data_IF_223690343657
#
_entry.id   IF_223690343657
#
_cell.length_a   1.000
_cell.length_b   1.000
_cell.length_c   1.000
_cell.angle_alpha   90.00
_cell.angle_beta   90.00
_cell.angle_gamma   90.00
#
_symmetry.space_group_name_H-M   'P 1'
#
loop_
_entity.id
_entity.type
_entity.pdbx_description
1 polymer ?
#
# COMPACT_ATOMS: atom_id res chain seq x y z
N UNK A 1 12.31 -2.96 -18.13
CA UNK A 1 12.27 -4.62 -17.90
C UNK A 1 13.83 -5.02 -18.32
N UNK A 2 13.77 -5.15 -19.56
CA UNK A 2 15.02 -5.51 -20.68
C UNK A 2 16.57 -5.13 -19.31
N UNK A 3 16.60 -4.11 -19.33
CA UNK A 3 17.69 -3.34 -18.44
C UNK A 3 18.06 -4.43 -17.51
N UNK A 4 16.88 -3.93 -16.74
CA UNK A 4 16.92 -4.95 -15.23
C UNK A 4 17.61 -6.27 -15.34
N UNK A 5 17.04 -6.80 -16.03
CA UNK A 5 17.30 -8.88 -16.54
C UNK A 5 18.91 -8.91 -16.98
N UNK A 6 18.99 -7.61 -17.84
CA UNK A 6 20.63 -7.53 -18.36
C UNK A 6 21.54 -7.34 -17.19
N UNK A 7 21.58 -6.82 -16.02
CA UNK A 7 22.07 -6.84 -14.61
C UNK A 7 22.47 -5.32 -14.95
N UNK A 8 21.79 -4.49 -15.50
CA UNK A 8 21.98 -2.81 -15.05
C UNK A 8 21.65 -2.37 -13.48
N UNK A 9 22.98 -1.78 -13.11
CA UNK A 9 22.68 -1.70 -11.78
C UNK A 9 22.01 0.16 -11.44
N UNK A 10 21.43 0.52 -12.67
CA UNK A 10 20.71 1.75 -12.49
C UNK A 10 19.49 1.34 -12.64
N UNK A 11 18.79 0.58 -13.29
CA UNK A 11 17.63 -0.30 -13.68
C UNK A 11 16.93 -0.55 -12.46
N UNK A 12 15.34 -0.41 -12.66
CA UNK A 12 14.65 -0.70 -10.99
C UNK A 12 14.43 0.27 -9.96
N UNK A 13 14.73 1.50 -10.10
CA UNK A 13 14.68 2.83 -9.34
C UNK A 13 13.52 3.13 -8.74
N UNK A 14 12.05 2.70 -9.97
CA UNK A 14 11.28 3.49 -9.87
C UNK A 14 10.05 2.16 -9.15
N UNK A 15 10.78 1.01 -9.48
CA UNK A 15 9.75 -0.31 -9.00
C UNK A 15 9.65 -0.44 -7.43
N UNK A 16 11.26 -0.54 -6.86
CA UNK A 16 11.33 -0.59 -5.78
C UNK A 16 10.31 0.47 -4.84
N UNK A 17 10.11 1.93 -4.96
CA UNK A 17 9.23 2.63 -4.60
C UNK A 17 8.13 2.31 -4.15
N UNK A 18 7.23 1.48 -5.10
CA UNK A 18 5.92 1.30 -5.56
C UNK A 18 5.78 -0.22 -4.61
N UNK A 19 6.69 -0.61 -4.72
CA UNK A 19 6.58 -2.31 -4.03
C UNK A 19 6.86 -1.75 -2.18
N UNK A 20 6.99 -1.09 -2.18
CA UNK A 20 6.40 -0.55 -0.57
C UNK A 20 5.39 -0.23 -0.50
N UNK A 21 4.57 0.47 -1.48
CA UNK A 21 3.00 0.84 -1.17
C UNK A 21 2.45 -0.24 -1.60
N UNK A 22 2.68 -1.06 -2.11
CA UNK A 22 1.91 -2.84 -2.68
C UNK A 22 1.82 -3.28 -1.05
N UNK A 23 2.97 -3.45 -0.81
CA UNK A 23 3.34 -4.45 0.39
C UNK A 23 2.48 -4.26 1.69
N UNK A 24 2.64 -3.16 2.35
CA UNK A 24 2.85 -2.61 3.67
C UNK A 24 1.85 -1.05 3.79
N UNK A 25 1.92 0.33 2.66
CA UNK A 25 1.10 0.95 2.53
C UNK A 25 -0.41 0.45 2.67
N UNK A 26 -0.88 0.00 1.59
CA UNK A 26 -1.85 -0.65 0.97
C UNK A 26 -2.57 -1.71 2.20
N UNK A 27 -1.90 -2.83 2.49
CA UNK A 27 -2.38 -3.68 3.55
C UNK A 27 -2.78 -2.51 4.70
N UNK A 28 -2.28 -1.96 5.63
CA UNK A 28 -1.90 -0.62 6.56
C UNK A 28 -3.25 0.15 6.55
N UNK A 29 -3.83 0.87 4.98
CA UNK A 29 -4.63 0.96 4.86
C UNK A 29 -6.06 0.43 5.31
N UNK A 30 -6.13 -0.93 4.26
CA UNK A 30 -7.10 -1.99 4.62
C UNK A 30 -7.77 -2.12 6.08
N UNK A 31 -6.21 -1.97 6.78
CA UNK A 31 -6.32 -2.60 8.33
C UNK A 31 -6.79 -1.17 9.05
N UNK A 32 -6.43 0.06 8.16
CA UNK A 32 -7.40 1.21 9.20
C UNK A 32 -8.73 1.01 8.72
N UNK A 33 -9.37 0.72 7.74
CA UNK A 33 -10.22 1.03 7.14
C UNK A 33 -11.66 0.02 8.32
N UNK A 34 -11.08 -1.42 8.58
CA UNK A 34 -11.27 -2.41 9.45
C UNK A 34 -11.59 -1.78 10.88
N UNK A 35 -10.21 -1.42 11.04
CA UNK A 35 -10.76 -0.97 12.57
C UNK A 35 -11.38 0.22 12.49
N UNK A 36 -11.71 1.11 11.57
CA UNK A 36 -12.85 1.96 11.45
C UNK A 36 -14.25 1.90 11.46
N UNK A 37 -14.31 0.70 10.95
CA UNK A 37 -15.73 0.09 10.59
C UNK A 37 -16.50 0.14 11.98
N UNK A 38 -17.96 0.25 11.44
CA UNK A 38 -18.90 -0.16 13.09
C UNK A 38 -18.29 -1.29 13.24
N UNK A 39 -18.96 -2.07 14.25
CA UNK A 39 -18.72 -3.21 15.64
C UNK A 39 -19.49 -4.22 14.80
N UNK A 40 -21.02 -3.85 14.35
CA UNK A 40 -21.62 -4.76 13.61
C UNK A 40 -21.10 -5.04 12.08
N UNK A 41 -20.48 -3.94 11.48
CA UNK A 41 -19.53 -4.31 10.20
C UNK A 41 -18.38 -5.26 9.83
N UNK A 42 -17.37 -4.91 10.95
CA UNK A 42 -16.53 -5.25 11.41
C UNK A 42 -16.13 -6.75 10.63
N UNK A 43 -16.36 -7.38 11.12
CA UNK A 43 -16.45 -9.11 10.50
C UNK A 43 -16.45 -9.17 8.92
N UNK A 44 -17.41 -8.92 8.52
CA UNK A 44 -17.85 -8.12 7.01
C UNK A 44 -16.38 -7.62 6.03
N UNK A 45 -16.46 -6.08 7.03
CA UNK A 45 -15.26 -5.32 6.32
C UNK A 45 -13.80 -6.07 6.46
N UNK A 46 -13.48 -7.04 7.71
CA UNK A 46 -12.41 -7.85 7.72
C UNK A 46 -12.01 -8.53 6.85
N UNK A 47 -13.24 -9.53 6.15
CA UNK A 47 -13.05 -10.23 5.37
C UNK A 47 -12.90 -9.57 3.71
N UNK A 48 -13.50 -9.10 3.70
CA UNK A 48 -13.53 -7.92 2.50
C UNK A 48 -12.24 -7.44 2.07
N UNK A 49 -11.54 -6.23 3.43
CA UNK A 49 -10.07 -5.98 2.98
C UNK A 49 -9.34 -6.65 3.48
N UNK A 50 -8.95 -7.90 4.08
CA UNK A 50 -8.03 -8.96 4.35
C UNK A 50 -7.69 -9.41 2.73
N UNK A 51 -8.76 -10.05 1.81
CA UNK A 51 -8.92 -10.48 0.23
C UNK A 51 -8.23 -9.38 -0.58
N UNK A 52 -8.68 -8.05 -0.42
CA UNK A 52 -8.07 -7.23 -1.23
C UNK A 52 -6.85 -6.67 -0.80
N UNK A 53 -6.23 -6.77 0.22
CA UNK A 53 -4.82 -6.79 0.54
C UNK A 53 -3.99 -7.54 0.35
N UNK A 54 -4.64 -8.84 0.48
CA UNK A 54 -3.27 -10.00 0.01
C UNK A 54 -3.38 -10.10 -1.32
N UNK A 55 -4.69 -9.47 -2.43
CA UNK A 55 -4.19 -9.62 -3.45
C UNK A 55 -3.06 -8.23 -3.87
N UNK A 56 -3.05 -7.31 -3.21
CA UNK A 56 -2.12 -6.29 -3.50
C UNK A 56 -0.45 -6.87 -2.94
N UNK A 57 -0.77 -7.71 -2.27
CA UNK A 57 0.70 -8.50 -1.45
C UNK A 57 0.93 -9.16 -2.48
N UNK A 58 0.11 -10.18 -3.35
CA UNK A 58 0.37 -11.48 -3.90
C UNK A 58 0.81 -10.91 -5.53
N UNK A 59 -0.34 -10.04 -6.22
CA UNK A 59 -0.37 -9.06 -7.41
C UNK A 59 0.16 -8.18 -7.75
N UNK A 60 0.06 -7.57 -6.72
CA UNK A 60 0.66 -5.80 -7.27
C UNK A 60 -0.27 -4.78 -7.55
N UNK A 61 -1.46 -5.54 -7.65
CA UNK A 61 -3.49 -4.80 -7.39
C UNK A 61 -3.39 -3.91 -6.71
N UNK A 62 -3.77 -2.84 -6.31
CA UNK A 62 -4.37 -2.35 -5.40
C UNK A 62 -5.78 -2.14 -5.20
N UNK A 63 -6.11 -1.54 -6.67
CA UNK A 63 -7.47 -1.26 -6.62
C UNK A 63 -8.48 -1.30 -6.07
N UNK A 64 -8.63 -2.99 -5.52
CA UNK A 64 -9.35 -3.33 -4.38
C UNK A 64 -10.01 -2.50 -3.40
N UNK A 65 -8.61 -2.24 -2.96
CA UNK A 65 -8.48 -1.36 -1.42
C UNK A 65 -8.46 0.34 -2.05
N UNK A 66 -8.43 0.54 -2.68
CA UNK A 66 -7.98 2.03 -3.70
C UNK A 66 -9.71 2.33 -4.01
N UNK A 67 -10.44 1.62 -4.45
CA UNK A 67 -11.90 1.58 -4.41
C UNK A 67 -12.49 1.83 -3.65
N UNK A 68 -12.45 1.55 -2.75
CA UNK A 68 -13.03 1.58 -1.47
C UNK A 68 -12.99 2.60 -1.11
N UNK A 69 -12.05 3.96 -1.14
CA UNK A 69 -11.76 5.52 -0.33
C UNK A 69 -11.82 6.36 -1.57
N UNK A 70 -11.40 6.07 -2.68
CA UNK A 70 -11.11 7.01 -3.92
C UNK A 70 -12.77 8.20 -4.22
N UNK A 71 -13.81 7.22 -4.64
CA UNK A 71 -15.20 8.31 -3.72
C UNK A 71 -15.54 8.90 -3.03
N UNK A 72 -15.44 8.21 -1.85
CA UNK A 72 -15.72 7.84 -0.41
C UNK A 72 -15.10 9.21 0.18
N UNK A 73 -13.35 9.47 0.31
CA UNK A 73 -12.52 9.73 0.75
C UNK A 73 -11.56 10.49 0.31
N UNK A 74 -12.13 11.59 -1.01
CA UNK A 74 -11.10 12.42 -1.62
C UNK A 74 -9.51 12.78 -0.88
N UNK A 75 -9.56 13.18 0.55
CA UNK A 75 -8.59 13.76 0.69
C UNK A 75 -7.46 12.11 1.64
N UNK A 76 -8.20 11.39 1.03
CA UNK A 76 -7.41 9.54 1.02
C UNK A 76 -6.72 9.37 0.19
N UNK A 77 -7.31 9.59 -0.78
CA UNK A 77 -6.81 9.67 -2.37
C UNK A 77 -5.52 10.69 -2.51
N UNK A 78 -5.80 11.92 -1.98
CA UNK A 78 -4.51 13.15 -2.14
C UNK A 78 -3.49 12.22 -1.28
N UNK A 79 -3.87 12.13 -0.18
CA UNK A 79 -2.78 11.59 1.07
C UNK A 79 -1.90 10.61 0.68
N UNK A 80 -2.81 9.47 -0.12
CA UNK A 80 -2.00 8.10 -0.90
C UNK A 80 -1.23 8.53 -1.88
N UNK A 81 -1.70 9.44 -2.70
CA UNK A 81 -0.63 9.97 -4.03
C UNK A 81 0.66 10.73 -3.49
N UNK A 82 0.60 11.45 -2.69
CA UNK A 82 1.91 12.15 -1.99
C UNK A 82 2.99 11.60 -1.52
N UNK A 83 2.40 10.25 0.09
CA UNK A 83 3.30 9.35 0.35
C UNK A 83 3.20 8.29 -0.71
N UNK A 84 3.01 7.61 -1.76
CA UNK A 84 3.64 7.03 -2.94
C UNK A 84 4.52 7.66 -3.79
N UNK A 85 4.39 8.97 -3.69
CA UNK A 85 5.16 9.66 -4.37
C UNK A 85 6.43 10.05 -3.52
N UNK A 86 6.17 10.24 -2.43
CA UNK A 86 7.64 10.69 -1.38
C UNK A 86 7.95 8.55 -1.31
N UNK A 87 7.36 7.53 -1.44
CA UNK A 87 8.24 6.10 -1.19
C UNK A 87 8.80 5.95 -2.74
N UNK A 88 8.59 6.48 -3.50
CA UNK A 88 9.66 6.24 -4.42
C UNK A 88 10.80 7.58 -4.52
N UNK A 89 10.34 7.95 -4.24
CA UNK A 89 11.76 9.25 -4.27
C UNK A 89 12.56 8.90 -2.96
N UNK A 90 12.34 8.33 -2.15
CA UNK A 90 12.83 8.03 -0.70
C UNK A 90 13.92 6.42 -1.28
N UNK A 91 12.81 5.65 -1.62
CA UNK A 91 13.50 4.29 -2.21
C UNK A 91 14.69 4.85 -3.25
N UNK A 92 14.17 6.04 -4.20
CA UNK A 92 15.69 5.76 -5.04
C UNK A 92 16.59 6.56 -4.13
N UNK A 93 16.78 7.51 -2.97
CA UNK A 93 17.91 8.28 -2.56
C UNK A 93 18.46 7.38 -2.31
N UNK A 94 17.63 6.15 -1.17
CA UNK A 94 18.19 4.60 -0.33
C UNK A 94 18.85 3.83 -1.37
N UNK A 95 18.97 3.91 -2.21
CA UNK A 95 19.74 3.08 -3.68
C UNK A 95 19.09 1.35 -3.85
N UNK A 96 17.60 1.59 -3.49
CA UNK A 96 16.57 1.08 -3.78
C UNK A 96 16.67 0.33 -5.26
N UNK A 97 17.05 -0.59 -5.19
CA UNK A 97 16.89 -1.58 -7.04
C UNK A 97 16.39 -2.26 -7.13
N UNK A 98 14.81 -2.65 -7.36
CA UNK A 98 14.07 -3.57 -7.44
C UNK A 98 13.30 -3.89 -8.90
N UNK A 99 12.44 -4.65 -9.48
CA UNK A 99 11.75 -4.94 -10.73
C UNK A 99 10.37 -6.03 -10.20
N UNK A 100 9.37 -5.22 -10.65
CA UNK A 100 8.00 -5.47 -9.74
C UNK A 100 7.20 -4.89 -8.52
N UNK A 101 6.41 -5.64 -8.44
CA UNK A 101 5.09 -5.22 -7.94
C UNK A 101 4.29 -6.38 -6.68
N UNK A 102 4.89 -7.05 -7.05
CA UNK A 102 4.21 -8.69 -6.13
C UNK A 102 5.05 -9.53 -5.22
N UNK A 103 4.45 -9.58 -4.31
CA UNK A 103 5.96 -9.96 -2.98
C UNK A 103 6.68 -11.93 -3.89
N UNK A 104 6.17 -12.46 -4.73
CA UNK A 104 7.09 -13.44 -5.31
C UNK A 104 7.88 -13.20 -6.39
N UNK A 105 7.60 -12.06 -6.84
CA UNK A 105 9.32 -11.30 -7.92
C UNK A 105 10.13 -10.73 -6.99
N UNK A 106 9.55 -10.00 -5.76
CA UNK A 106 10.55 -9.79 -5.13
C UNK A 106 11.89 -11.36 -4.36
N UNK A 107 11.12 -12.26 -4.15
CA UNK A 107 11.95 -13.79 -4.15
C UNK A 107 13.13 -13.80 -5.29
N UNK A 108 12.16 -14.03 -6.47
CA UNK A 108 12.88 -14.28 -7.84
C UNK A 108 13.93 -13.32 -8.35
N UNK A 109 13.56 -11.70 -8.26
CA UNK A 109 14.58 -10.47 -8.54
C UNK A 109 15.89 -10.53 -7.31
N UNK A 110 15.38 -11.52 -6.26
CA UNK A 110 16.51 -10.85 -5.25
C UNK A 110 18.13 -10.64 -5.36
N UNK A 111 18.24 -11.40 -6.44
CA UNK A 111 19.95 -11.48 -6.62
C UNK A 111 20.31 -10.19 -7.49
N UNK A 112 19.40 -9.72 -8.34
CA UNK A 112 19.60 -9.29 -9.24
C UNK A 112 19.39 -7.60 -8.50
N UNK A 113 18.60 -7.67 -7.27
CA UNK A 113 18.31 -6.35 -6.71
C UNK A 113 19.57 -5.56 -6.17
N UNK A 114 19.31 -4.55 -5.81
CA UNK A 114 20.31 -3.64 -4.93
C UNK A 114 19.93 -2.88 -3.79
N UNK A 115 20.21 -3.45 -2.78
CA UNK A 115 20.00 -3.12 -1.26
C UNK A 115 18.18 -3.44 -0.63
N UNK A 116 18.11 -4.54 -1.44
CA UNK A 116 16.53 -5.37 -1.75
C UNK A 116 15.84 -5.24 -0.06
N UNK A 117 16.87 -5.42 0.68
CA UNK A 117 16.06 -5.42 2.19
C UNK A 117 16.11 -4.23 3.00
N UNK A 118 16.85 -3.01 2.43
CA UNK A 118 15.42 -1.90 3.05
C UNK A 118 14.41 -1.60 2.76
N UNK A 119 13.39 -2.19 2.22
CA UNK A 119 12.39 -2.47 1.68
C UNK A 119 11.75 -2.11 2.96
N UNK A 120 12.01 -3.46 3.81
CA UNK A 120 11.50 -3.83 4.82
C UNK A 120 11.21 -3.24 6.05
N UNK A 121 12.29 -1.87 6.21
CA UNK A 121 12.19 -1.22 7.15
C UNK A 121 11.27 0.17 6.89
N UNK A 122 11.94 0.57 5.39
CA UNK A 122 10.91 1.68 4.77
C UNK A 122 9.84 1.41 4.43
N UNK A 123 9.16 -0.25 4.49
CA UNK A 123 7.58 -0.19 4.45
C UNK A 123 6.79 -0.41 5.90
N UNK A 124 7.84 -0.85 6.69
CA UNK A 124 7.23 -0.72 8.35
C UNK A 124 6.86 0.43 8.48
N UNK A 125 8.11 1.71 8.44
CA UNK A 125 7.60 2.76 8.54
C UNK A 125 6.26 3.63 7.54
N UNK A 126 6.14 3.30 6.23
CA UNK A 126 5.40 3.68 5.51
C UNK A 126 3.87 3.37 6.02
N UNK A 127 3.82 1.98 6.34
CA UNK A 127 2.65 1.00 7.01
C UNK A 127 2.07 1.56 7.89
N UNK A 128 2.75 1.90 9.25
CA UNK A 128 2.40 2.83 10.68
C UNK A 128 2.29 4.21 9.90
N UNK A 129 2.38 5.15 8.89
CA UNK A 129 2.22 6.17 8.66
C UNK A 129 0.80 5.89 7.91
N UNK A 130 0.78 5.12 6.87
CA UNK A 130 -0.69 5.27 6.61
C UNK A 130 -1.62 4.64 7.41
N UNK A 131 -1.63 3.67 8.73
CA UNK A 131 -2.28 2.90 9.17
C UNK A 131 -2.88 4.36 10.09
N UNK A 132 -2.06 5.49 10.55
CA UNK A 132 -2.55 6.53 11.76
C UNK A 132 -2.85 7.58 11.01
N UNK A 133 -2.37 7.80 9.93
CA UNK A 133 -2.92 9.06 8.64
C UNK A 133 -3.98 8.77 8.60
N UNK A 134 -4.36 7.76 8.08
CA UNK A 134 -5.66 6.75 7.38
C UNK A 134 -6.99 6.86 8.25
N UNK A 135 -6.61 6.95 10.05
CA UNK A 135 -7.55 6.33 11.18
C UNK A 135 -7.81 7.92 11.19
N UNK A 136 -6.62 8.76 11.43
CA UNK A 136 -7.06 10.03 11.64
C UNK A 136 -7.73 10.84 10.91
N UNK A 137 -7.71 10.75 9.36
CA UNK A 137 -8.21 11.21 8.61
C UNK A 137 -9.99 10.60 8.49
N UNK A 138 -9.90 9.42 8.76
CA UNK A 138 -11.47 9.09 8.59
C UNK A 138 -12.71 9.46 9.88
N UNK A 139 -11.74 9.67 10.78
CA UNK A 139 -12.14 10.08 12.02
C UNK A 139 -12.51 11.87 12.50
N UNK A 140 -11.57 12.42 11.37
CA UNK A 140 -11.60 13.72 11.65
C UNK A 140 -12.46 14.41 10.81
N UNK A 141 -12.81 13.67 9.23
CA UNK A 141 -13.77 14.36 8.33
C UNK A 141 -15.23 13.55 8.63
N UNK A 142 -15.06 12.11 9.55
CA UNK A 142 -16.41 10.98 9.63
C UNK A 142 -16.58 10.52 7.88
N UNK A 143 -15.76 10.35 7.48
CA UNK A 143 -16.00 9.52 5.98
C UNK A 143 -16.35 7.82 6.09
N UNK A 144 -17.52 7.78 4.84
CA UNK A 144 -18.08 6.74 4.91
C UNK A 144 -17.46 5.55 4.01
N UNK A 145 -16.17 5.19 5.14
CA UNK A 145 -15.51 4.03 4.34
C UNK A 145 -16.16 2.93 4.48
N UNK A 146 -15.86 1.34 3.76
CA UNK A 146 -16.30 0.10 3.85
C UNK A 146 -16.83 -0.05 5.30
N UNK A 147 -18.18 -0.32 6.16
CA UNK A 147 -18.28 -0.56 7.11
C UNK A 147 -19.02 0.21 8.35
N UNK A 148 -18.57 1.53 7.38
CA UNK A 148 -19.15 2.99 8.05
C UNK A 148 -20.41 3.64 8.19
N UNK A 149 -20.59 3.07 6.92
CA UNK A 149 -22.63 3.74 6.40
C UNK A 149 -23.67 3.43 7.49
N UNK A 150 -24.31 4.21 6.87
CA UNK A 150 -25.23 4.51 8.21
C UNK A 150 -25.98 2.98 7.87
N UNK A 151 -27.00 2.91 9.09
CA UNK A 151 -27.20 1.64 8.80
C UNK A 151 -28.82 2.37 7.73
N UNK A 152 -28.98 1.29 6.99
CA UNK A 152 -30.24 1.32 6.04
C UNK A 152 -31.51 1.25 6.72
N UNK A 153 -32.56 2.52 7.47
CA UNK A 153 -33.37 2.59 7.76
C UNK A 153 -34.52 2.30 7.23
#
# INVERSE_FOLDING_TARGET
>A
MSRFYAGDPTAGAFSGGFFVIMLFAIPAAALAMVHESRKENRKKTAGIMLTAALTSIITGITEPVEFAFIFTAPLLFVLHSLLTGSALFISYILGIRHYGYALPLFFMNYRLATNPLLIFPLGVAYGLVYYFSFRFIIRKFNYFTPGREPAIA
#
